data_IF_767983373049
#
_entry.id   IF_767983373049
#
_cell.length_a   1.000
_cell.length_b   1.000
_cell.length_c   1.000
_cell.angle_alpha   90.00
_cell.angle_beta   90.00
_cell.angle_gamma   90.00
#
_symmetry.space_group_name_H-M   'P 1'
#
loop_
_entity.id
_entity.type
_entity.pdbx_description
1 polymer ?
#
# COMPACT_ATOMS: atom_id res chain seq x y z
N UNK A 1 25.95 21.76 38.62
CA UNK A 1 24.79 21.00 38.25
C UNK A 1 25.43 19.98 37.16
N UNK A 2 25.09 18.95 37.04
CA UNK A 2 25.41 17.82 36.22
C UNK A 2 24.37 16.72 36.42
N UNK A 3 23.95 15.99 34.97
CA UNK A 3 23.59 14.81 34.72
C UNK A 3 22.14 15.56 34.43
N UNK A 4 21.10 14.51 33.44
CA UNK A 4 21.53 13.45 32.12
C UNK A 4 20.73 13.33 31.15
N UNK A 5 20.91 13.67 30.18
CA UNK A 5 20.09 13.08 28.97
C UNK A 5 20.29 11.50 28.48
N UNK A 6 18.64 11.33 28.46
CA UNK A 6 18.09 9.90 27.92
C UNK A 6 18.00 9.72 26.74
N UNK A 7 18.32 9.39 25.50
CA UNK A 7 17.91 9.48 23.98
C UNK A 7 17.31 8.13 23.97
N UNK A 8 16.37 7.78 23.64
CA UNK A 8 15.30 6.46 23.20
C UNK A 8 15.67 6.35 22.08
N UNK A 9 16.41 4.95 22.21
CA UNK A 9 16.69 4.47 20.88
C UNK A 9 15.91 3.64 20.36
N UNK A 10 14.77 4.15 19.43
CA UNK A 10 13.52 3.03 18.65
C UNK A 10 14.09 2.69 17.25
N UNK A 11 15.52 2.11 17.00
CA UNK A 11 15.66 1.92 15.78
C UNK A 11 15.85 0.27 15.54
N UNK A 12 14.94 -0.13 15.86
CA UNK A 12 14.49 -1.95 15.24
C UNK A 12 13.08 -1.93 15.43
N UNK A 13 12.18 -1.53 14.87
CA UNK A 13 11.04 -2.41 14.39
C UNK A 13 10.36 -2.73 13.46
N UNK A 14 10.67 -4.42 13.60
CA UNK A 14 10.55 -5.30 12.58
C UNK A 14 9.31 -5.54 12.36
N UNK A 15 8.12 -5.07 11.75
CA UNK A 15 6.95 -5.17 12.47
C UNK A 15 6.22 -6.44 11.17
N UNK A 16 7.04 -7.80 11.66
CA UNK A 16 6.80 -8.50 10.64
C UNK A 16 5.81 -9.08 9.94
N UNK A 17 5.65 -10.03 8.54
CA UNK A 17 4.59 -9.80 8.00
C UNK A 17 2.73 -10.52 8.97
N UNK A 18 2.14 -9.99 8.91
CA UNK A 18 1.13 -9.78 10.20
C UNK A 18 -0.11 -10.56 8.73
N UNK A 19 -0.20 -11.99 8.35
CA UNK A 19 -1.12 -13.03 8.41
C UNK A 19 -2.24 -13.36 9.54
N UNK A 20 -3.05 -12.14 9.83
CA UNK A 20 -4.07 -12.42 10.49
C UNK A 20 -5.33 -13.00 9.88
N UNK A 21 -5.48 -14.39 10.43
CA UNK A 21 -6.71 -15.01 10.25
C UNK A 21 -7.99 -14.28 11.25
N UNK A 22 -9.27 -13.72 11.25
CA UNK A 22 -10.39 -13.79 11.51
C UNK A 22 -10.56 -14.78 12.62
N UNK A 23 -10.57 -14.42 13.78
CA UNK A 23 -11.86 -15.54 14.16
C UNK A 23 -13.04 -16.06 14.00
N UNK A 24 -13.57 -17.31 13.12
CA UNK A 24 -14.66 -17.46 12.67
C UNK A 24 -14.33 -18.67 11.67
N UNK A 25 -13.34 -18.85 10.95
CA UNK A 25 -13.05 -20.14 9.68
C UNK A 25 -13.61 -21.09 10.37
N UNK A 26 -13.74 -22.15 9.23
CA UNK A 26 -14.34 -23.37 9.28
C UNK A 26 -13.27 -23.99 9.13
N UNK A 27 -12.89 -25.64 9.12
CA UNK A 27 -12.11 -26.10 8.32
C UNK A 27 -12.80 -26.98 7.32
N UNK A 28 -12.18 -26.98 6.32
CA UNK A 28 -12.30 -27.80 5.61
C UNK A 28 -11.20 -28.54 5.04
N UNK A 29 -11.26 -29.47 3.98
CA UNK A 29 -10.06 -30.44 4.24
C UNK A 29 -9.19 -30.26 2.85
N UNK A 30 -8.60 -31.43 2.76
CA UNK A 30 -7.67 -31.39 1.43
C UNK A 30 -8.20 -31.97 0.32
N UNK A 31 -6.94 -31.65 -0.57
CA UNK A 31 -7.29 -32.41 -2.11
C UNK A 31 -8.96 -31.59 -3.16
N UNK A 32 -8.63 -31.25 -4.09
CA UNK A 32 -8.38 -31.77 -5.83
C UNK A 32 -7.37 -30.49 -6.44
N UNK A 33 -6.90 -30.99 -7.29
CA UNK A 33 -6.40 -30.09 -8.38
C UNK A 33 -6.80 -29.93 -9.43
N UNK A 34 -6.27 -28.96 -10.27
CA UNK A 34 -6.46 -28.45 -11.58
C UNK A 34 -7.47 -27.59 -11.74
N UNK A 35 -7.34 -26.62 -12.54
CA UNK A 35 -5.83 -25.74 -13.31
C UNK A 35 -6.94 -24.98 -14.83
N UNK A 36 -6.39 -23.97 -14.72
CA UNK A 36 -6.89 -22.75 -16.16
C UNK A 36 -6.07 -21.84 -15.64
N UNK A 37 -4.97 -21.44 -16.44
CA UNK A 37 -4.28 -21.05 -17.46
C UNK A 37 -4.30 -19.82 -18.24
N UNK A 38 -3.16 -19.38 -18.66
CA UNK A 38 -3.29 -17.86 -19.82
C UNK A 38 -3.24 -16.53 -19.03
N UNK A 39 -2.62 -15.75 -19.24
CA UNK A 39 -1.96 -15.27 -20.90
C UNK A 39 -0.22 -14.81 -20.23
N UNK A 40 0.46 -15.55 -20.96
CA UNK A 40 1.75 -15.13 -21.03
C UNK A 40 1.92 -13.49 -22.08
N UNK A 41 2.93 -13.30 -22.05
CA UNK A 41 3.90 -12.24 -22.94
C UNK A 41 5.73 -12.23 -22.98
N UNK A 42 6.00 -12.95 -24.08
CA UNK A 42 7.74 -13.51 -23.46
C UNK A 42 7.99 -12.03 -24.37
N UNK A 43 9.86 -12.38 -24.32
CA UNK A 43 11.56 -12.41 -24.71
C UNK A 43 12.00 -11.13 -25.40
N UNK A 44 12.94 -11.26 -25.43
CA UNK A 44 13.76 -10.57 -25.86
C UNK A 44 14.00 -9.40 -25.70
N UNK A 45 15.17 -9.03 -25.14
CA UNK A 45 16.50 -9.05 -24.86
C UNK A 45 17.70 -9.46 -25.28
N UNK A 46 19.22 -9.64 -24.33
CA UNK A 46 20.52 -9.59 -25.22
C UNK A 46 21.28 -9.90 -24.02
N UNK A 47 21.97 -11.19 -24.09
CA UNK A 47 23.08 -11.55 -23.43
C UNK A 47 24.18 -10.74 -23.46
N UNK A 48 25.09 -9.98 -23.31
CA UNK A 48 26.61 -10.03 -23.43
C UNK A 48 27.30 -10.65 -22.23
N UNK A 49 28.79 -10.72 -22.60
CA UNK A 49 29.45 -11.74 -21.80
C UNK A 49 30.54 -10.66 -20.96
N UNK A 50 30.25 -10.43 -19.51
CA UNK A 50 31.24 -10.34 -18.68
C UNK A 50 32.83 -10.88 -18.73
N UNK A 51 33.36 -10.27 -19.31
CA UNK A 51 34.72 -10.81 -19.20
C UNK A 51 35.69 -9.34 -19.22
N UNK A 52 36.63 -9.64 -17.98
CA UNK A 52 37.72 -8.71 -17.43
C UNK A 52 37.88 -7.18 -18.34
N UNK A 53 37.60 -6.54 -17.15
CA UNK A 53 38.83 -5.21 -17.09
C UNK A 53 38.80 -4.86 -15.53
N UNK A 54 39.51 -4.95 -15.02
CA UNK A 54 40.41 -4.50 -13.63
C UNK A 54 41.08 -3.30 -13.11
N UNK A 55 40.41 -2.54 -11.85
CA UNK A 55 41.10 -2.23 -10.84
C UNK A 55 40.60 -1.98 -9.88
N UNK A 56 41.40 -2.41 -8.26
CA UNK A 56 40.83 -2.81 -7.15
C UNK A 56 40.96 -0.89 -6.81
N UNK A 57 40.30 -0.34 -5.63
CA UNK A 57 40.27 0.76 -4.70
C UNK A 57 41.74 -0.20 -3.60
N UNK A 58 42.65 0.33 -3.88
CA UNK A 58 43.69 0.15 -2.84
C UNK A 58 43.79 1.58 -1.97
N UNK A 59 44.49 1.27 -0.72
CA UNK A 59 45.17 2.40 0.06
C UNK A 59 46.54 2.32 0.25
N UNK A 60 47.28 3.64 0.32
CA UNK A 60 48.19 3.92 1.20
C UNK A 60 49.84 2.59 0.64
N UNK A 61 50.60 3.55 -0.06
CA UNK A 61 52.28 3.21 -0.28
C UNK A 61 52.74 5.01 0.21
N UNK A 62 54.13 4.73 0.47
CA UNK A 62 54.53 5.94 1.22
C UNK A 62 56.02 6.59 0.25
N UNK A 63 56.39 7.57 0.34
CA UNK A 63 58.28 8.61 0.19
C UNK A 63 58.48 8.51 -0.90
N UNK A 64 59.26 9.68 -1.36
CA UNK A 64 60.25 9.89 -2.19
C UNK A 64 60.10 10.37 -3.29
N UNK A 65 59.99 11.65 -3.58
CA UNK A 65 60.93 12.57 -3.98
C UNK A 65 61.08 12.51 -5.31
N UNK A 66 60.51 13.50 -6.36
CA UNK A 66 61.56 14.38 -7.37
C UNK A 66 60.81 15.20 -7.58
N UNK A 67 61.87 16.45 -7.46
CA UNK A 67 61.57 17.72 -8.55
C UNK A 67 62.28 17.70 -9.69
N UNK A 68 62.38 17.65 -10.98
CA UNK A 68 62.81 17.61 -12.21
C UNK A 68 61.93 18.86 -13.25
N UNK A 69 62.23 19.66 -13.07
CA UNK A 69 62.13 20.44 -14.29
C UNK A 69 62.46 20.40 -16.08
N UNK A 70 61.21 20.50 -16.88
CA UNK A 70 61.75 20.67 -18.52
C UNK A 70 60.69 21.76 -18.95
N UNK A 71 61.16 22.83 -19.54
CA UNK A 71 61.46 22.73 -20.88
C UNK A 71 60.12 22.58 -22.02
N UNK A 72 60.06 23.81 -23.09
CA UNK A 72 61.09 24.28 -23.77
C UNK A 72 60.58 25.28 -24.78
N UNK A 73 61.32 26.23 -25.18
CA UNK A 73 62.10 26.53 -26.54
C UNK A 73 61.32 27.03 -27.56
N UNK A 74 61.69 27.97 -28.60
CA UNK A 74 62.52 28.43 -29.37
C UNK A 74 62.47 29.81 -30.02
N UNK A 75 63.33 30.24 -30.18
CA UNK A 75 64.85 30.80 -30.42
C UNK A 75 65.03 32.42 -30.72
N UNK A 76 65.62 33.43 -30.75
CA UNK A 76 67.24 32.99 -31.10
C UNK A 76 67.62 34.57 -31.07
N UNK A 77 69.07 34.46 -31.04
CA UNK A 77 70.21 34.40 -32.03
C UNK A 77 71.67 35.18 -31.38
N UNK A 78 73.06 34.80 -31.51
CA UNK A 78 73.61 33.63 -32.16
C UNK A 78 74.99 33.57 -32.25
N UNK A 79 75.96 32.65 -31.46
CA UNK A 79 77.16 33.08 -31.51
C UNK A 79 78.11 34.15 -31.27
N UNK A 80 79.47 33.59 -30.90
CA UNK A 80 80.02 32.21 -30.30
C UNK A 80 81.29 32.59 -29.81
N UNK A 81 81.85 31.62 -28.43
CA UNK A 81 83.52 32.47 -27.63
C UNK A 81 84.61 32.27 -28.19
N UNK A 82 85.13 33.14 -27.50
CA UNK A 82 87.12 33.31 -27.45
C UNK A 82 87.68 33.23 -26.27
N UNK A 83 88.27 32.26 -26.19
CA UNK A 83 89.59 32.75 -24.65
C UNK A 83 90.60 33.51 -25.15
N UNK A 84 90.86 34.37 -24.72
CA UNK A 84 92.60 34.67 -24.29
C UNK A 84 92.60 35.47 -23.00
N UNK A 85 93.39 34.42 -22.36
CA UNK A 85 94.84 35.49 -21.86
C UNK A 85 95.14 36.51 -21.39
N UNK A 86 95.55 36.60 -20.13
CA UNK A 86 96.19 36.79 -19.66
C UNK A 86 96.74 38.83 -20.42
N UNK A 87 96.61 39.85 -19.97
CA UNK A 87 97.57 40.52 -19.27
C UNK A 87 97.65 41.65 -18.43
N UNK A 88 98.25 41.93 -17.72
CA UNK A 88 98.55 43.68 -16.89
C UNK A 88 98.01 43.99 -16.31
N UNK A 89 97.93 44.14 -14.87
CA UNK A 89 97.93 45.72 -14.25
C UNK A 89 97.93 46.75 -15.22
N UNK A 90 97.10 47.67 -15.51
CA UNK A 90 97.21 49.12 -15.77
C UNK A 90 96.40 49.29 -15.23
N UNK A 91 96.74 50.14 -14.02
CA UNK A 91 96.27 51.13 -12.94
C UNK A 91 96.09 52.35 -14.52
N UNK A 92 94.78 52.73 -15.39
CA UNK A 92 94.20 53.19 -16.07
C UNK A 92 93.27 54.34 -14.97
N UNK A 93 93.97 55.12 -14.47
CA UNK A 93 93.75 56.07 -13.80
C UNK A 93 93.10 57.16 -14.97
N UNK A 94 92.05 57.08 -15.56
CA UNK A 94 91.34 58.46 -15.86
C UNK A 94 90.96 58.61 -15.15
N UNK A 95 91.35 59.10 -14.01
CA UNK A 95 90.49 60.18 -13.19
C UNK A 95 89.52 61.69 -14.02
N UNK A 96 88.24 60.25 -13.58
CA UNK A 96 86.65 60.81 -14.14
C UNK A 96 86.59 62.07 -13.19
N UNK A 97 86.84 63.38 -14.30
CA UNK A 97 86.71 64.35 -13.76
C UNK A 97 86.17 64.75 -12.89
N UNK A 98 85.95 65.53 -11.88
CA UNK A 98 86.02 65.97 -10.61
C UNK A 98 84.17 66.61 -11.06
N UNK A 99 84.04 66.82 -12.07
CA UNK A 99 82.69 67.57 -12.72
C UNK A 99 81.78 65.96 -13.48
N UNK A 100 82.22 65.78 -14.11
CA UNK A 100 81.84 64.10 -14.84
C UNK A 100 81.40 63.20 -13.53
N UNK A 101 82.33 63.05 -12.34
CA UNK A 101 81.85 62.57 -11.24
C UNK A 101 80.65 63.08 -10.56
N UNK A 102 80.33 64.83 -10.46
CA UNK A 102 79.71 65.25 -10.14
C UNK A 102 78.50 65.18 -11.01
N UNK A 103 78.58 64.79 -12.47
CA UNK A 103 77.38 65.01 -13.09
C UNK A 103 76.58 63.34 -12.82
N UNK A 104 77.72 62.47 -12.98
CA UNK A 104 76.78 60.87 -12.69
C UNK A 104 75.97 60.92 -11.26
N UNK A 105 76.97 61.20 -9.78
CA UNK A 105 76.00 62.06 -9.26
C UNK A 105 74.37 62.68 -9.39
N UNK A 106 74.64 63.19 -9.92
CA UNK A 106 73.30 64.27 -10.41
C UNK A 106 71.98 63.36 -11.08
N UNK A 107 72.87 62.48 -12.40
CA UNK A 107 72.19 61.67 -12.78
C UNK A 107 71.65 60.41 -12.42
N UNK A 108 72.53 59.94 -10.97
CA UNK A 108 71.80 59.02 -10.30
C UNK A 108 71.19 59.52 -9.35
N UNK A 109 70.88 60.38 -9.00
CA UNK A 109 69.70 61.26 -8.21
C UNK A 109 68.43 61.84 -8.66
N UNK A 110 68.46 62.08 -9.83
CA UNK A 110 67.45 61.83 -10.92
C UNK A 110 66.93 60.87 -11.07
N UNK A 111 67.63 59.91 -11.60
CA UNK A 111 67.51 58.14 -11.92
C UNK A 111 66.15 57.63 -10.80
N UNK A 112 67.37 58.04 -9.64
CA UNK A 112 66.25 57.56 -8.22
C UNK A 112 65.48 58.42 -7.89
N UNK A 113 65.35 59.30 -8.35
CA UNK A 113 63.42 60.32 -8.53
C UNK A 113 62.51 59.62 -9.00
N UNK A 114 63.19 59.66 -10.38
CA UNK A 114 62.01 58.92 -11.62
C UNK A 114 62.14 57.13 -10.96
N UNK A 115 62.74 56.80 -10.39
CA UNK A 115 62.47 55.42 -10.06
C UNK A 115 61.37 54.68 -9.02
N UNK A 116 61.20 55.93 -7.89
CA UNK A 116 60.55 56.38 -7.27
C UNK A 116 59.09 56.28 -7.44
N UNK A 117 58.77 57.43 -8.08
CA UNK A 117 57.66 57.66 -9.12
C UNK A 117 57.44 56.79 -9.83
N UNK A 118 58.41 56.21 -10.75
CA UNK A 118 57.69 54.71 -11.03
C UNK A 118 57.63 53.52 -10.25
N UNK A 119 58.08 53.15 -9.08
CA UNK A 119 57.27 52.20 -8.00
C UNK A 119 56.36 52.46 -7.76
N UNK A 120 55.58 54.32 -7.18
CA UNK A 120 54.42 54.54 -6.43
C UNK A 120 53.49 54.60 -7.29
N UNK A 121 53.53 54.67 -8.89
CA UNK A 121 52.54 54.58 -9.74
C UNK A 121 52.57 53.11 -10.49
N UNK A 122 53.63 52.24 -10.45
CA UNK A 122 53.13 50.98 -10.08
C UNK A 122 52.69 50.05 -8.68
N UNK A 123 52.75 50.62 -7.30
CA UNK A 123 52.03 50.32 -6.05
C UNK A 123 50.48 50.43 -6.73
N UNK A 124 50.40 51.75 -6.51
CA UNK A 124 48.74 52.21 -7.33
C UNK A 124 48.17 51.16 -8.34
N UNK A 125 48.45 50.75 -9.02
CA UNK A 125 48.29 49.75 -10.25
C UNK A 125 48.01 48.45 -9.38
N UNK A 126 49.24 47.97 -8.31
CA UNK A 126 48.69 46.83 -7.62
C UNK A 126 47.80 47.02 -7.12
N UNK A 127 47.44 47.98 -5.86
CA UNK A 127 46.57 48.31 -5.28
C UNK A 127 45.17 48.05 -6.05
N UNK A 128 45.07 49.00 -6.79
CA UNK A 128 43.77 48.99 -7.99
C UNK A 128 43.81 47.30 -8.26
N UNK A 129 44.96 46.39 -9.03
CA UNK A 129 44.36 45.08 -9.03
C UNK A 129 44.16 43.89 -8.20
N UNK A 130 44.45 43.93 -7.13
CA UNK A 130 43.70 43.57 -5.65
C UNK A 130 42.47 44.04 -5.32
N UNK A 131 41.66 45.43 -5.72
CA UNK A 131 40.98 45.73 -5.32
C UNK A 131 39.90 45.16 -6.37
N UNK A 132 39.72 44.99 -7.36
CA UNK A 132 39.41 44.35 -8.79
C UNK A 132 39.40 43.17 -8.19
N UNK A 133 40.55 42.20 -7.81
CA UNK A 133 40.23 40.84 -7.43
C UNK A 133 39.31 40.15 -6.51
N UNK A 134 39.15 41.15 -5.35
CA UNK A 134 39.01 41.01 -4.39
C UNK A 134 36.88 41.10 -4.86
N UNK A 135 36.72 42.05 -5.87
CA UNK A 135 35.20 42.34 -6.51
C UNK A 135 35.11 41.12 -7.04
N UNK A 136 36.06 40.48 -8.55
CA UNK A 136 35.62 39.27 -8.65
C UNK A 136 35.32 38.24 -7.77
N UNK A 137 36.48 38.20 -6.79
CA UNK A 137 35.94 37.32 -6.05
C UNK A 137 34.70 36.80 -5.14
N UNK A 138 34.30 38.02 -4.84
CA UNK A 138 33.07 38.54 -3.93
C UNK A 138 31.92 38.26 -5.09
N UNK A 139 31.80 38.06 -6.20
CA UNK A 139 31.09 38.39 -7.28
C UNK A 139 31.00 36.95 -8.08
N UNK A 140 32.32 35.95 -7.46
CA UNK A 140 32.40 34.72 -7.91
C UNK A 140 31.29 33.76 -6.38
N UNK A 141 31.69 34.22 -5.21
CA UNK A 141 30.94 33.41 -4.41
C UNK A 141 29.11 33.79 -4.50
N UNK A 142 29.23 34.86 -4.60
CA UNK A 142 27.63 35.25 -4.34
C UNK A 142 27.01 34.69 -5.91
N UNK A 143 27.78 34.65 -6.92
CA UNK A 143 26.95 33.89 -8.26
C UNK A 143 26.74 32.41 -7.99
N UNK A 144 27.53 31.69 -7.00
CA UNK A 144 27.54 30.72 -7.05
C UNK A 144 26.59 30.06 -5.93
N UNK A 145 25.87 30.87 -4.60
CA UNK A 145 25.10 30.85 -3.74
C UNK A 145 23.78 31.25 -4.76
N UNK A 146 23.76 31.70 -5.30
CA UNK A 146 22.89 32.21 -6.22
C UNK A 146 21.77 31.33 -7.08
N UNK A 147 23.16 30.70 -7.56
CA UNK A 147 23.02 29.60 -9.07
C UNK A 147 22.05 28.37 -7.94
N UNK A 148 23.03 28.00 -6.73
CA UNK A 148 22.47 27.21 -5.75
C UNK A 148 20.95 27.05 -4.89
N UNK A 149 20.66 28.26 -4.97
CA UNK A 149 19.08 28.55 -3.98
C UNK A 149 18.30 28.66 -5.36
N UNK A 150 18.98 28.81 -6.85
CA UNK A 150 17.78 29.29 -7.53
C UNK A 150 18.04 27.58 -7.85
N UNK A 151 18.61 26.32 -7.88
CA UNK A 151 18.23 25.15 -8.13
C UNK A 151 17.80 24.21 -7.13
N UNK A 152 17.98 24.72 -5.79
CA UNK A 152 16.98 24.70 -4.86
C UNK A 152 15.65 24.97 -4.97
N UNK A 153 15.54 26.05 -5.25
CA UNK A 153 13.96 26.17 -5.62
C UNK A 153 13.12 25.99 -6.84
N UNK A 154 13.81 25.56 -7.71
CA UNK A 154 13.30 24.92 -9.03
C UNK A 154 13.32 23.33 -8.57
N UNK A 155 13.71 22.82 -7.83
CA UNK A 155 13.66 21.54 -7.07
C UNK A 155 12.15 21.09 -6.22
N UNK A 156 12.44 22.28 -5.50
CA UNK A 156 10.82 22.36 -4.23
C UNK A 156 9.74 22.53 -5.44
N UNK A 157 9.95 23.79 -6.37
CA UNK A 157 8.89 23.74 -7.34
C UNK A 157 8.14 22.07 -8.11
N UNK A 158 9.20 21.61 -8.20
CA UNK A 158 9.54 20.53 -9.31
C UNK A 158 8.30 18.99 -8.46
N UNK A 159 9.02 19.12 -7.17
CA UNK A 159 8.59 18.32 -6.35
C UNK A 159 6.98 19.11 -5.64
N UNK A 160 6.66 20.06 -5.33
CA UNK A 160 5.96 20.43 -5.31
C UNK A 160 4.44 20.16 -6.37
N UNK A 161 5.09 20.57 -7.48
CA UNK A 161 4.18 19.75 -8.86
C UNK A 161 3.82 17.97 -8.91
N UNK A 162 5.06 17.37 -8.27
CA UNK A 162 4.42 16.14 -8.21
C UNK A 162 3.16 15.91 -7.24
N UNK A 163 3.14 16.37 -5.83
CA UNK A 163 2.51 16.37 -4.44
C UNK A 163 1.28 16.70 -5.48
N UNK A 164 1.00 17.89 -5.91
CA UNK A 164 -0.25 18.22 -6.70
C UNK A 164 -1.04 17.54 -7.73
N UNK A 165 -0.47 16.60 -8.15
CA UNK A 165 -0.87 15.93 -8.74
C UNK A 165 -0.79 14.37 -7.95
N UNK A 166 -0.36 14.08 -7.22
CA UNK A 166 -0.90 12.91 -5.96
C UNK A 166 -1.93 13.64 -5.26
N UNK A 167 -2.02 14.78 -5.06
CA UNK A 167 -3.32 15.00 -4.20
C UNK A 167 -4.81 15.22 -5.52
N UNK A 168 -4.02 15.48 -6.67
CA UNK A 168 -5.36 15.47 -7.79
C UNK A 168 -5.76 14.63 -7.85
N UNK A 169 -4.90 12.97 -7.98
CA UNK A 169 -5.47 11.29 -8.01
C UNK A 169 -6.28 10.95 -7.13
N UNK A 170 -5.87 11.57 -5.38
CA UNK A 170 -6.28 10.80 -3.90
C UNK A 170 -7.90 11.75 -4.39
N UNK A 171 -8.10 13.14 -4.91
CA UNK A 171 -9.52 12.98 -4.20
C UNK A 171 -10.27 12.96 -5.78
N UNK A 172 -10.12 12.61 -6.58
CA UNK A 172 -10.27 11.63 -7.50
C UNK A 172 -11.13 10.40 -7.09
N UNK A 173 -10.36 9.33 -6.39
CA UNK A 173 -9.85 8.22 -5.31
C UNK A 173 -11.46 8.14 -4.67
N UNK A 174 -10.90 9.59 -3.56
CA UNK A 174 -11.80 9.53 -2.66
C UNK A 174 -13.65 10.23 -3.44
N UNK A 175 -13.80 10.78 -4.45
CA UNK A 175 -15.04 10.79 -4.71
C UNK A 175 -15.61 9.67 -5.28
N UNK A 176 -14.94 9.03 -5.72
CA UNK A 176 -15.17 7.76 -6.53
C UNK A 176 -15.66 6.87 -5.52
N UNK A 177 -14.97 6.20 -4.61
CA UNK A 177 -15.37 5.17 -3.63
C UNK A 177 -16.24 6.15 -2.86
N UNK A 178 -16.70 7.50 -2.97
CA UNK A 178 -17.94 7.60 -1.76
C UNK A 178 -18.93 8.10 -2.86
N UNK A 179 -19.08 7.61 -3.97
CA UNK A 179 -19.79 7.40 -4.79
C UNK A 179 -20.74 5.64 -5.00
N UNK A 180 -19.65 4.97 -5.01
CA UNK A 180 -19.70 3.82 -5.00
C UNK A 180 -20.14 3.26 -3.76
N UNK A 181 -19.93 4.03 -2.30
CA UNK A 181 -20.45 3.50 -1.10
C UNK A 181 -21.96 4.18 -1.08
N UNK A 182 -22.25 5.45 -1.39
CA UNK A 182 -23.30 6.02 -1.83
C UNK A 182 -24.65 4.77 -2.71
N UNK A 183 -24.26 4.43 -3.77
CA UNK A 183 -25.03 3.64 -4.63
C UNK A 183 -25.18 2.05 -3.63
N UNK A 184 -24.55 1.18 -3.16
CA UNK A 184 -24.27 0.22 -2.34
C UNK A 184 -24.87 0.83 -1.21
N UNK A 185 -25.06 1.57 -0.60
CA UNK A 185 -25.82 2.35 0.77
C UNK A 185 -27.46 2.18 0.11
N UNK A 186 -27.66 3.00 -0.64
CA UNK A 186 -29.26 3.29 -1.85
C UNK A 186 -29.59 1.48 -1.78
N UNK A 187 -28.79 0.79 -2.65
CA UNK A 187 -28.76 -0.64 -2.98
C UNK A 187 -29.67 -1.39 -1.71
N UNK A 188 -29.08 -1.10 -0.78
CA UNK A 188 -29.24 -2.03 0.49
C UNK A 188 -30.58 -1.61 1.12
N UNK A 189 -30.67 -0.47 1.02
CA UNK A 189 -32.14 0.65 1.42
C UNK A 189 -33.21 0.54 0.71
N UNK A 190 -33.27 0.35 -0.64
CA UNK A 190 -34.48 -0.56 -1.59
C UNK A 190 -34.56 -1.79 -0.82
N UNK A 191 -33.64 -2.68 -1.28
CA UNK A 191 -33.37 -3.90 -0.57
C UNK A 191 -34.13 -4.39 0.77
N UNK A 192 -33.85 -3.46 1.86
CA UNK A 192 -34.53 -3.81 3.17
C UNK A 192 -36.04 -2.63 3.07
N UNK A 193 -36.13 -1.94 2.54
CA UNK A 193 -37.97 -1.61 2.17
C UNK A 193 -38.55 -2.58 2.04
N UNK A 194 -37.94 -3.32 0.41
CA UNK A 194 -38.62 -4.76 0.13
C UNK A 194 -39.23 -5.20 1.10
N UNK A 195 -37.93 -5.93 1.76
CA UNK A 195 -38.14 -7.53 2.39
C UNK A 195 -38.96 -6.51 3.66
N UNK A 196 -38.79 -5.40 4.16
CA UNK A 196 -39.79 -4.70 5.25
C UNK A 196 -40.89 -4.99 4.83
N UNK A 197 -41.63 -4.11 3.61
CA UNK A 197 -42.98 -4.45 2.98
C UNK A 197 -43.73 -5.79 2.43
N UNK A 198 -42.82 -6.96 1.98
CA UNK A 198 -43.29 -7.70 1.89
C UNK A 198 -43.35 -8.57 3.30
N UNK A 199 -42.48 -8.55 4.16
CA UNK A 199 -43.01 -9.15 5.60
C UNK A 199 -44.37 -8.75 6.38
N UNK A 200 -44.48 -7.19 5.76
CA UNK A 200 -45.68 -6.22 6.09
C UNK A 200 -47.07 -7.06 5.85
N UNK A 201 -46.77 -7.10 4.16
CA UNK A 201 -47.90 -8.05 3.67
C UNK A 201 -48.27 -9.54 4.24
N UNK A 202 -47.18 -10.56 4.27
CA UNK A 202 -46.86 -12.04 5.16
C UNK A 202 -47.73 -11.83 6.26
N UNK A 203 -47.41 -10.86 7.15
CA UNK A 203 -48.17 -10.78 8.65
C UNK A 203 -49.78 -10.21 8.43
N UNK A 204 -49.53 -9.70 7.73
CA UNK A 204 -51.05 -9.48 7.71
C UNK A 204 -52.33 -10.76 6.73
N UNK A 205 -51.89 -11.29 6.00
CA UNK A 205 -51.89 -12.80 5.42
C UNK A 205 -52.30 -13.79 6.99
N UNK A 206 -50.72 -13.49 7.15
CA UNK A 206 -50.82 -15.16 8.27
C UNK A 206 -52.21 -14.84 9.83
N UNK A 207 -52.38 -13.61 9.48
CA UNK A 207 -53.64 -13.18 10.66
C UNK A 207 -54.79 -13.26 10.12
N UNK A 208 -55.24 -13.57 8.64
CA UNK A 208 -56.33 -13.67 7.97
C UNK A 208 -56.39 -15.25 7.86
N UNK A 209 -55.35 -15.73 7.67
CA UNK A 209 -55.50 -17.49 7.53
C UNK A 209 -55.89 -17.63 9.12
N UNK A 210 -55.73 -17.32 10.36
CA UNK A 210 -55.50 -17.97 11.70
C UNK A 210 -56.95 -17.30 12.24
N UNK A 211 -57.59 -16.48 11.47
CA UNK A 211 -59.08 -16.04 11.41
C UNK A 211 -59.86 -17.19 10.64
N UNK A 212 -59.90 -17.14 9.58
CA UNK A 212 -60.30 -18.45 8.83
C UNK A 212 -60.40 -19.95 9.50
N UNK A 213 -58.70 -19.92 10.23
CA UNK A 213 -58.78 -21.15 10.68
C UNK A 213 -59.75 -21.87 11.91
N UNK A 214 -60.12 -20.26 12.79
CA UNK A 214 -60.57 -20.40 14.03
C UNK A 214 -62.26 -20.10 13.76
N UNK A 215 -62.58 -20.05 12.13
CA UNK A 215 -63.93 -19.78 12.21
C UNK A 215 -64.41 -21.41 11.26
N UNK A 216 -63.02 -22.10 10.65
CA UNK A 216 -63.32 -23.21 10.45
C UNK A 216 -63.58 -24.01 11.51
N UNK A 217 -62.51 -24.06 12.40
CA UNK A 217 -62.45 -24.73 14.16
C UNK A 217 -63.75 -24.77 14.59
N UNK A 218 -64.60 -23.40 14.55
CA UNK A 218 -65.79 -22.97 15.21
C UNK A 218 -67.11 -23.57 14.45
N UNK A 219 -66.93 -23.91 13.23
CA UNK A 219 -68.42 -24.39 12.57
C UNK A 219 -67.96 -26.15 12.52
N UNK A 220 -66.60 -26.47 12.84
CA UNK A 220 -66.62 -28.03 12.67
C UNK A 220 -66.89 -28.64 14.11
N UNK A 221 -66.86 -27.62 14.72
CA UNK A 221 -67.28 -28.12 16.57
C UNK A 221 -69.11 -27.83 16.34
N UNK A 222 -69.65 -27.14 16.00
CA UNK A 222 -71.34 -26.99 15.55
C UNK A 222 -71.85 -28.22 14.74
N UNK A 223 -70.59 -28.68 13.73
CA UNK A 223 -71.21 -29.91 12.97
C UNK A 223 -70.91 -31.43 13.68
N UNK A 224 -70.00 -31.14 14.60
CA UNK A 224 -69.59 -32.08 15.29
C UNK A 224 -70.91 -32.49 16.33
N UNK A 225 -71.16 -31.55 17.02
CA UNK A 225 -72.53 -31.34 18.05
C UNK A 225 -73.71 -31.60 17.38
N UNK A 226 -74.09 -31.28 16.22
CA UNK A 226 -75.51 -31.43 15.09
C UNK A 226 -75.17 -32.70 14.99
N UNK A 227 -74.06 -33.47 14.75
CA UNK A 227 -74.10 -34.90 14.40
C UNK A 227 -74.09 -35.68 15.82
N UNK A 228 -73.84 -35.48 16.90
CA UNK A 228 -73.84 -36.34 18.09
C UNK A 228 -75.73 -36.09 18.75
N UNK A 229 -76.27 -34.79 18.19
CA UNK A 229 -77.64 -34.81 18.25
C UNK A 229 -78.48 -35.45 17.52
N UNK A 230 -78.26 -35.82 16.18
CA UNK A 230 -78.92 -36.71 15.51
C UNK A 230 -78.71 -38.36 15.48
N UNK A 231 -77.28 -38.25 16.43
CA UNK A 231 -77.37 -39.19 16.85
C UNK A 231 -78.05 -39.78 18.05
N UNK A 232 -78.14 -39.06 18.65
CA UNK A 232 -78.95 -38.87 20.07
C UNK A 232 -80.43 -39.56 19.64
N UNK A 233 -80.95 -38.78 18.65
CA UNK A 233 -82.56 -39.57 17.97
C UNK A 233 -82.62 -40.57 17.49
N UNK A 234 -81.69 -41.47 17.47
CA UNK A 234 -81.69 -43.00 16.35
C UNK A 234 -82.08 -43.50 17.41
N UNK A 235 -82.55 -44.97 16.99
CA UNK A 235 -82.75 -46.16 17.29
C UNK A 235 -81.56 -46.82 17.94
N UNK A 236 -81.32 -47.55 19.16
CA UNK A 236 -80.14 -48.14 20.07
C UNK A 236 -79.60 -48.43 19.23
N UNK A 237 -80.37 -50.05 18.34
CA UNK A 237 -79.71 -50.48 17.33
C UNK A 237 -78.64 -49.46 15.89
N UNK A 238 -79.74 -49.13 15.23
CA UNK A 238 -78.93 -47.60 14.29
C UNK A 238 -78.13 -47.02 15.11
N UNK A 239 -77.67 -46.44 16.28
CA UNK A 239 -77.16 -45.45 16.64
C UNK A 239 -75.73 -46.80 17.02
N UNK A 240 -75.89 -48.34 17.41
CA UNK A 240 -74.63 -49.17 17.45
C UNK A 240 -74.10 -49.28 16.34
N UNK A 241 -74.99 -49.44 14.89
CA UNK A 241 -74.36 -49.99 13.78
C UNK A 241 -73.55 -48.45 13.17
N UNK A 242 -73.84 -47.15 13.54
CA UNK A 242 -73.31 -45.96 13.14
C UNK A 242 -71.84 -45.67 13.94
N UNK A 243 -72.21 -45.82 15.60
CA UNK A 243 -70.75 -45.60 16.38
C UNK A 243 -69.58 -46.67 16.00
N UNK A 244 -70.57 -48.23 15.29
CA UNK A 244 -69.53 -49.19 14.53
C UNK A 244 -68.94 -48.41 13.18
N UNK A 245 -69.44 -48.08 12.91
CA UNK A 245 -69.21 -46.93 11.31
C UNK A 245 -68.01 -46.33 11.94
N UNK A 246 -68.30 -44.86 12.41
CA UNK A 246 -67.47 -43.97 12.95
C UNK A 246 -66.13 -44.37 13.66
N UNK A 247 -66.29 -45.46 14.48
CA UNK A 247 -65.41 -45.74 15.32
C UNK A 247 -63.94 -46.36 14.36
N UNK A 248 -64.84 -47.18 14.09
CA UNK A 248 -63.85 -47.91 12.40
C UNK A 248 -63.01 -46.66 11.76
N UNK A 249 -63.72 -45.78 11.18
CA UNK A 249 -62.78 -44.33 10.52
C UNK A 249 -61.80 -43.65 11.45
N UNK A 250 -62.55 -43.60 12.23
CA UNK A 250 -61.43 -42.51 13.50
C UNK A 250 -60.09 -43.46 13.88
N UNK A 251 -60.05 -44.77 13.46
CA UNK A 251 -59.07 -45.63 14.20
C UNK A 251 -57.83 -45.62 13.01
N UNK A 252 -57.90 -45.25 11.96
CA UNK A 252 -56.61 -44.88 10.88
C UNK A 252 -56.15 -43.60 11.01
N UNK A 253 -56.36 -42.56 11.87
CA UNK A 253 -56.13 -41.17 11.51
C UNK A 253 -55.99 -40.02 12.94
N UNK A 254 -56.34 -41.42 14.24
CA UNK A 254 -55.91 -40.71 15.53
C UNK A 254 -54.03 -39.90 15.72
N UNK A 255 -53.82 -38.59 16.46
CA UNK A 255 -52.62 -38.25 16.88
C UNK A 255 -51.23 -39.19 16.31
N UNK A 256 -50.97 -38.46 14.85
CA UNK A 256 -49.98 -38.30 14.65
C UNK A 256 -49.39 -37.04 15.30
N UNK A 257 -48.22 -36.75 15.60
CA UNK A 257 -47.33 -35.94 16.06
C UNK A 257 -47.04 -34.85 15.20
N UNK A 258 -46.74 -33.87 14.60
CA UNK A 258 -46.44 -33.16 12.89
C UNK A 258 -44.92 -33.50 12.48
N UNK A 259 -44.34 -34.04 13.17
CA UNK A 259 -43.09 -35.00 12.63
C UNK A 259 -43.06 -36.17 12.52
N UNK A 260 -44.23 -36.93 12.79
CA UNK A 260 -44.67 -38.46 12.06
C UNK A 260 -44.91 -38.07 10.96
N UNK A 261 -46.36 -36.98 10.56
CA UNK A 261 -46.91 -36.85 9.70
C UNK A 261 -45.76 -36.00 8.37
N UNK A 262 -44.81 -35.36 8.94
CA UNK A 262 -43.41 -34.72 7.90
C UNK A 262 -42.48 -36.48 7.82
N UNK A 263 -42.63 -37.36 8.73
CA UNK A 263 -41.88 -38.98 8.25
C UNK A 263 -42.78 -39.43 7.04
N UNK A 264 -44.18 -39.17 7.73
CA UNK A 264 -45.01 -40.55 6.76
C UNK A 264 -45.31 -39.76 5.29
N UNK A 265 -45.22 -38.35 5.25
CA UNK A 265 -45.35 -37.35 3.70
C UNK A 265 -43.93 -37.18 3.13
N UNK A 266 -43.11 -38.26 3.63
CA UNK A 266 -41.84 -37.94 2.70
C UNK A 266 -41.22 -39.56 1.99
N UNK A 267 -42.47 -40.53 1.92
CA UNK A 267 -42.41 -41.20 0.92
C UNK A 267 -42.93 -41.23 0.43
N UNK A 268 -42.37 -41.45 -0.91
CA UNK A 268 -42.69 -41.26 -2.99
C UNK A 268 -43.00 -42.29 -3.22
N UNK A 269 -44.04 -43.45 -2.60
CA UNK A 269 -44.27 -44.75 -3.41
C UNK A 269 -45.65 -44.31 -3.47
N UNK A 270 -46.61 -44.37 -4.74
CA UNK A 270 -47.74 -44.42 -4.78
C UNK A 270 -48.31 -45.15 -4.21
N UNK A 271 -49.30 -44.78 -2.93
CA UNK A 271 -50.24 -45.67 -2.50
C UNK A 271 -51.63 -45.28 -3.02
N UNK A 272 -52.18 -46.32 -3.52
CA UNK A 272 -53.79 -46.28 -3.92
C UNK A 272 -54.89 -46.11 -2.66
N UNK A 273 -55.72 -44.92 -2.51
CA UNK A 273 -56.54 -45.18 -1.46
C UNK A 273 -55.48 -44.49 -0.19
N UNK A 274 -55.04 -43.54 -0.50
CA UNK A 274 -54.73 -42.12 0.63
C UNK A 274 -53.89 -42.85 2.31
N UNK A 275 -53.63 -44.29 2.08
CA UNK A 275 -52.81 -45.00 3.26
C UNK A 275 -51.53 -44.22 2.86
N UNK A 276 -50.40 -44.28 3.98
CA UNK A 276 -49.06 -44.28 4.01
C UNK A 276 -48.26 -45.19 3.81
N UNK A 277 -47.54 -45.32 2.75
CA UNK A 277 -46.71 -46.41 2.49
C UNK A 277 -45.91 -47.29 3.47
N UNK A 278 -45.57 -48.86 3.50
CA UNK A 278 -45.25 -49.61 4.15
C UNK A 278 -44.06 -48.86 4.50
N UNK A 279 -43.37 -48.73 3.50
CA UNK A 279 -42.06 -47.84 3.93
C UNK A 279 -41.97 -46.51 4.83
N UNK A 280 -42.85 -45.42 5.00
CA UNK A 280 -43.26 -44.46 5.84
C UNK A 280 -43.88 -44.76 7.12
N UNK A 281 -45.08 -46.06 6.98
CA UNK A 281 -44.95 -46.54 8.45
C UNK A 281 -43.57 -46.73 9.16
N UNK A 282 -42.83 -48.28 8.54
CA UNK A 282 -41.43 -48.46 9.14
C UNK A 282 -40.99 -46.71 9.56
N UNK A 283 -40.85 -46.03 8.96
CA UNK A 283 -39.59 -44.91 8.74
C UNK A 283 -40.13 -44.18 10.15
N UNK A 284 -41.50 -43.67 9.95
CA UNK A 284 -42.37 -43.41 11.54
C UNK A 284 -42.02 -43.92 12.50
N UNK A 285 -42.52 -45.71 12.40
CA UNK A 285 -42.20 -46.03 13.66
C UNK A 285 -40.73 -46.04 14.35
N UNK A 286 -39.95 -46.25 13.31
CA UNK A 286 -38.18 -46.65 13.83
C UNK A 286 -38.15 -44.99 14.55
N UNK A 287 -38.28 -43.72 13.71
CA UNK A 287 -37.86 -42.61 14.22
C UNK A 287 -38.78 -42.72 15.77
N UNK A 288 -40.00 -43.03 15.73
CA UNK A 288 -40.77 -42.95 17.27
C UNK A 288 -39.90 -43.17 18.40
N UNK A 289 -39.25 -44.61 17.60
CA UNK A 289 -37.95 -45.18 18.77
C UNK A 289 -37.40 -44.82 19.09
N UNK A 290 -36.44 -44.39 18.29
CA UNK A 290 -34.54 -43.63 18.47
C UNK A 290 -35.14 -42.30 18.76
N UNK A 291 -36.28 -41.62 18.74
CA UNK A 291 -36.71 -40.26 19.90
C UNK A 291 -37.07 -40.97 21.10
N UNK A 292 -37.75 -42.36 21.50
CA UNK A 292 -37.86 -42.41 22.78
C UNK A 292 -36.73 -42.93 23.46
N UNK A 293 -35.53 -43.81 22.84
CA UNK A 293 -34.54 -44.05 23.20
C UNK A 293 -33.77 -42.87 23.51
N UNK A 294 -33.28 -41.69 22.69
CA UNK A 294 -32.85 -40.55 22.81
C UNK A 294 -33.31 -39.94 24.09
N UNK A 295 -34.62 -40.13 24.58
CA UNK A 295 -34.74 -39.36 25.59
C UNK A 295 -34.65 -39.98 27.14
N UNK A 296 -34.78 -41.33 26.74
CA UNK A 296 -34.54 -41.70 27.78
C UNK A 296 -32.57 -42.09 28.05
N UNK A 297 -32.33 -42.00 27.39
CA UNK A 297 -30.90 -41.29 27.60
C UNK A 297 -30.70 -40.36 27.81
N UNK A 298 -31.68 -38.98 27.75
CA UNK A 298 -31.12 -37.47 28.61
C UNK A 298 -31.99 -37.74 29.61
N UNK A 299 -32.57 -38.66 30.38
CA UNK A 299 -33.04 -38.78 31.69
C UNK A 299 -32.11 -39.79 32.62
N UNK A 300 -30.84 -40.16 32.13
CA UNK A 300 -29.98 -40.58 33.22
C UNK A 300 -29.04 -39.60 32.89
#
# INVERSE_FOLDING_TARGET
KMEEAEEDDMTRGDLGNGLGRRPGGVYEGEDLQNSHLFRSRERSGKVWTSLLSAKRVEKSDTAALTHSKRSSFHDGSSKKPVTFMQQNSHESNTEVSNEELKQQLREALEEVEILKVELEASQRQLEGKDEALRILQSMAVFNKATSHTKEMLQKSEEEKRTLEKEISILQWEMEFDQDRFRNIEDTWTEKYDRIYCENATLKEALKLRTEEVKTLQAENAILNQQCLEFLAMLDVKQQKIVQENLSLSKSGTADFTGLELAVLGACTCNTSGGQPCPCAKMAALTRKQLLHQKQEVMLL
#
